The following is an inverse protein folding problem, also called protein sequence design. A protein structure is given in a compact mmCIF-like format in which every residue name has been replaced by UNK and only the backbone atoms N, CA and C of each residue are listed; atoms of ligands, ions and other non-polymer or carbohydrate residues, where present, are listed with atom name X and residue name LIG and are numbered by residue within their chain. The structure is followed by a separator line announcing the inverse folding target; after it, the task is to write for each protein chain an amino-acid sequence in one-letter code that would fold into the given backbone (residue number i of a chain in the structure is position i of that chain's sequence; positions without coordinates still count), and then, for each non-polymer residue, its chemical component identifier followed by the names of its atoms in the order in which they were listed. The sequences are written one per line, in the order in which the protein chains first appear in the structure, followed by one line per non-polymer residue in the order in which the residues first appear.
data_IF_957666642906
#
_entry.id   IF_957666642906
#
_cell.length_a   1.000
_cell.length_b   1.000
_cell.length_c   1.000
_cell.angle_alpha   90.00
_cell.angle_beta   90.00
_cell.angle_gamma   90.00
#
_symmetry.space_group_name_H-M   'P 1'
#
loop_
_entity.id
_entity.type
_entity.pdbx_description
1 polymer ?
#
# COMPACT_ATOMS: atom_id res chain seq x y z
N UNK A 1 12.39 1.25 3.30
CA UNK A 1 11.58 1.28 2.30
C UNK A 1 12.21 2.18 0.89
N UNK A 2 11.78 1.45 -0.06
CA UNK A 2 12.77 2.14 -1.44
C UNK A 2 11.92 3.65 -1.83
N UNK A 3 13.42 4.29 -2.34
CA UNK A 3 13.50 5.63 -2.94
C UNK A 3 13.10 5.71 -4.39
N UNK A 4 11.93 6.21 -4.76
CA UNK A 4 11.32 6.30 -5.97
C UNK A 4 11.73 7.53 -6.95
N UNK A 5 12.19 6.87 -7.82
CA UNK A 5 13.16 7.69 -9.02
C UNK A 5 11.89 8.31 -9.63
N UNK A 6 11.85 10.01 -9.53
CA UNK A 6 11.37 11.08 -10.62
C UNK A 6 12.09 11.39 -11.71
N UNK A 7 11.75 10.45 -12.83
CA UNK A 7 13.39 10.30 -14.01
C UNK A 7 13.46 11.80 -14.53
N UNK A 8 11.96 12.60 -14.66
CA UNK A 8 12.32 14.22 -15.17
C UNK A 8 12.90 14.74 -14.00
N UNK A 9 13.06 14.94 -12.87
CA UNK A 9 13.42 15.92 -11.57
C UNK A 9 15.00 15.25 -11.28
N UNK A 10 15.49 13.82 -12.38
CA UNK A 10 16.76 13.39 -11.67
C UNK A 10 17.29 13.47 -10.56
N UNK A 11 16.06 12.87 -9.87
CA UNK A 11 15.78 12.87 -8.29
C UNK A 11 15.02 11.26 -7.67
N UNK A 12 15.74 11.03 -6.82
CA UNK A 12 15.28 9.85 -5.94
C UNK A 12 14.74 10.32 -4.42
N UNK A 13 13.09 10.73 -4.36
CA UNK A 13 12.33 10.57 -3.14
C UNK A 13 11.64 9.29 -2.66
N UNK A 14 12.03 9.53 -0.77
CA UNK A 14 11.50 9.07 -0.09
C UNK A 14 10.17 9.31 0.00
N UNK A 15 8.74 8.66 -0.08
CA UNK A 15 6.98 9.35 0.03
C UNK A 15 6.97 9.36 1.40
N UNK A 16 8.10 8.89 2.12
CA UNK A 16 7.55 8.17 3.79
C UNK A 16 8.15 9.39 4.77
N UNK A 17 9.52 10.05 4.16
CA UNK A 17 9.85 11.11 5.25
C UNK A 17 10.28 12.67 4.43
N UNK A 18 9.71 12.38 3.08
CA UNK A 18 10.37 13.56 2.05
C UNK A 18 11.48 13.54 1.58
N UNK A 19 12.53 12.38 2.24
CA UNK A 19 14.25 13.32 1.84
C UNK A 19 13.81 12.96 0.50
N UNK A 20 15.19 13.80 0.32
CA UNK A 20 15.07 14.16 -1.81
C UNK A 20 17.09 13.93 -1.78
N UNK A 21 17.12 12.41 -2.35
CA UNK A 21 18.27 12.75 -3.17
C UNK A 21 18.79 12.59 -4.38
N UNK A 22 20.10 13.07 -4.94
CA UNK A 22 20.69 13.24 -6.21
C UNK A 22 20.93 11.88 -6.71
N UNK A 23 20.45 11.45 -7.52
CA UNK A 23 20.37 10.29 -8.26
C UNK A 23 22.22 10.09 -8.38
N UNK A 24 23.05 9.36 -8.12
CA UNK A 24 24.49 9.48 -8.52
C UNK A 24 24.74 8.41 -9.82
N UNK A 25 25.15 7.90 -10.92
CA UNK A 25 25.87 6.62 -11.29
C UNK A 25 26.23 5.72 -10.85
N UNK A 26 26.88 6.17 -9.83
CA UNK A 26 27.61 5.05 -9.27
C UNK A 26 26.98 4.61 -8.07
N UNK A 27 27.64 3.07 -7.74
CA UNK A 27 26.74 2.36 -6.84
C UNK A 27 27.28 3.07 -5.56
N UNK A 28 26.87 3.40 -4.28
CA UNK A 28 27.73 4.03 -3.13
C UNK A 28 28.11 3.00 -2.44
N UNK A 29 27.83 1.55 -2.87
CA UNK A 29 28.57 0.44 -1.52
C UNK A 29 29.53 -0.03 -2.50
N UNK A 30 29.79 -0.35 -3.89
CA UNK A 30 30.91 -0.78 -4.69
C UNK A 30 31.56 0.32 -5.50
N UNK A 31 30.75 1.09 -6.10
CA UNK A 31 31.72 1.69 -7.18
C UNK A 31 31.35 2.08 -8.27
N UNK A 32 30.46 0.85 -8.52
CA UNK A 32 29.96 0.42 -9.96
C UNK A 32 29.32 1.44 -11.01
N UNK A 33 29.62 1.75 -11.88
CA UNK A 33 28.87 2.84 -12.99
C UNK A 33 28.23 1.78 -13.31
N UNK A 34 26.90 2.74 -13.92
CA UNK A 34 25.32 2.14 -14.61
C UNK A 34 24.75 0.93 -13.90
N UNK A 35 25.18 0.55 -12.57
CA UNK A 35 24.70 -0.63 -12.02
C UNK A 35 23.40 -0.32 -10.84
N UNK A 36 23.29 0.54 -10.90
CA UNK A 36 21.43 1.01 -10.41
C UNK A 36 20.38 0.72 -11.30
N UNK A 37 19.89 -0.35 -11.07
CA UNK A 37 18.76 -0.60 -12.10
C UNK A 37 17.53 0.02 -11.36
N UNK A 38 16.20 0.38 -11.63
CA UNK A 38 14.90 0.89 -11.20
C UNK A 38 14.45 -0.18 -11.44
N UNK A 39 13.48 -0.86 -10.59
CA UNK A 39 12.48 -1.59 -10.39
C UNK A 39 10.95 -1.04 -10.10
N UNK A 40 9.94 -2.26 -10.74
CA UNK A 40 9.00 -1.68 -10.93
C UNK A 40 8.28 -1.50 -11.90
N UNK A 41 7.02 -1.13 -12.53
CA UNK A 41 5.84 -0.98 -13.62
C UNK A 41 5.67 0.65 -12.85
N UNK A 42 6.58 1.69 -13.36
CA UNK A 42 6.95 3.04 -12.65
C UNK A 42 5.75 3.46 -13.97
N UNK A 43 5.03 4.06 -13.46
CA UNK A 43 3.89 4.82 -14.52
C UNK A 43 4.65 5.57 -15.80
N UNK A 44 5.80 6.30 -14.88
CA UNK A 44 6.63 6.94 -16.42
C UNK A 44 7.12 6.12 -17.65
N UNK A 45 7.93 4.78 -16.46
CA UNK A 45 8.45 3.42 -17.73
C UNK A 45 7.23 2.97 -18.78
N UNK A 46 6.19 2.93 -18.01
CA UNK A 46 4.98 1.90 -19.18
C UNK A 46 4.48 3.27 -19.93
N UNK A 47 4.64 4.87 -19.48
CA UNK A 47 3.93 5.79 -20.41
C UNK A 47 5.06 5.79 -21.83
N UNK A 48 6.60 5.16 -21.77
CA UNK A 48 8.07 5.35 -22.23
C UNK A 48 7.70 4.02 -23.27
N UNK A 49 7.22 2.86 -22.73
CA UNK A 49 6.96 1.52 -23.39
C UNK A 49 5.80 1.71 -24.24
N UNK A 50 4.62 2.88 -24.18
CA UNK A 50 3.69 2.91 -24.67
C UNK A 50 3.90 3.68 -26.08
N UNK A 51 4.60 4.41 -25.91
CA UNK A 51 5.06 6.20 -26.66
C UNK A 51 5.86 5.07 -28.32
N UNK A 52 6.91 3.91 -27.43
CA UNK A 52 7.48 3.57 -28.30
C UNK A 52 6.43 2.41 -29.20
N UNK A 53 5.23 1.94 -28.46
CA UNK A 53 4.45 0.97 -29.16
C UNK A 53 3.05 1.40 -30.09
N UNK A 54 3.41 2.66 -29.48
CA UNK A 54 1.89 3.17 -30.50
C UNK A 54 2.52 4.93 -30.70
N UNK A 55 3.49 4.61 -31.58
CA UNK A 55 4.27 6.30 -32.10
C UNK A 55 3.16 7.50 -32.32
N UNK A 56 2.08 6.98 -32.91
CA UNK A 56 1.26 7.97 -33.57
C UNK A 56 -0.11 8.04 -32.43
N UNK A 57 -0.10 7.50 -31.06
CA UNK A 57 -0.77 8.10 -30.10
C UNK A 57 -0.22 8.75 -29.36
N UNK A 58 -1.32 10.01 -28.30
CA UNK A 58 -0.87 10.46 -27.50
C UNK A 58 -0.95 9.96 -25.71
N UNK A 59 0.14 10.29 -25.68
CA UNK A 59 0.63 9.85 -24.10
C UNK A 59 0.17 10.51 -22.62
N UNK A 60 -0.31 10.46 -21.97
CA UNK A 60 -0.55 11.32 -20.61
C UNK A 60 -0.06 10.65 -19.43
N UNK A 61 0.13 10.95 -18.62
CA UNK A 61 0.07 10.61 -17.44
C UNK A 61 -0.54 11.53 -16.29
N UNK A 62 -0.94 10.46 -15.70
CA UNK A 62 -1.34 11.23 -14.17
C UNK A 62 -1.16 10.21 -12.70
N UNK A 63 -0.25 11.18 -12.01
CA UNK A 63 0.58 10.76 -11.14
C UNK A 63 0.26 11.57 -9.47
N UNK A 64 0.42 11.69 -8.59
CA UNK A 64 0.36 11.98 -7.18
C UNK A 64 1.30 13.85 -7.68
N UNK A 65 2.33 13.33 -8.74
CA UNK A 65 3.54 14.43 -8.58
C UNK A 65 2.95 15.59 -9.36
N UNK A 66 1.99 15.01 -10.67
CA UNK A 66 1.53 16.16 -11.80
C UNK A 66 0.32 16.25 -11.66
N UNK A 67 -0.52 15.43 -11.14
CA UNK A 67 -1.90 15.80 -10.74
C UNK A 67 -1.84 16.58 -9.46
N UNK A 68 -1.06 17.22 -8.88
CA UNK A 68 -1.25 17.48 -7.64
C UNK A 68 -2.42 18.55 -6.83
N UNK A 69 -2.78 19.02 -8.32
CA UNK A 69 -3.44 20.48 -7.51
C UNK A 69 -5.13 20.35 -8.74
N UNK A 70 -6.55 20.21 -8.12
CA UNK A 70 -7.42 20.39 -8.85
C UNK A 70 -7.46 20.96 -9.92
N UNK A 71 -7.14 22.25 -10.33
CA UNK A 71 -6.63 22.54 -11.70
C UNK A 71 -6.11 21.65 -12.77
N UNK A 72 -4.25 21.17 -12.42
CA UNK A 72 -3.92 20.20 -13.33
C UNK A 72 -4.90 18.67 -13.70
N UNK A 73 -5.56 18.45 -12.38
CA UNK A 73 -6.56 17.28 -12.83
C UNK A 73 -7.24 17.63 -13.54
N UNK A 74 -8.54 18.92 -13.51
CA UNK A 74 -9.46 18.83 -14.39
C UNK A 74 -8.65 19.17 -15.85
N UNK A 75 -7.52 19.68 -16.05
CA UNK A 75 -6.88 20.22 -16.98
C UNK A 75 -6.62 19.17 -18.05
N UNK A 76 -5.85 17.61 -16.90
CA UNK A 76 -5.69 16.15 -17.67
C UNK A 76 -7.14 15.74 -18.36
N UNK A 77 -8.35 15.53 -17.20
CA UNK A 77 -9.30 15.32 -17.97
C UNK A 77 -9.98 15.86 -18.69
N UNK A 78 -9.74 17.59 -19.05
CA UNK A 78 -10.44 18.11 -20.33
C UNK A 78 -9.62 17.70 -21.69
N UNK A 79 -8.52 17.78 -21.22
CA UNK A 79 -7.32 17.24 -22.76
C UNK A 79 -7.72 15.39 -22.85
N UNK A 80 -7.98 14.31 -22.22
CA UNK A 80 -8.22 13.04 -22.61
C UNK A 80 -9.98 13.49 -23.18
N UNK A 81 -10.97 13.86 -22.61
CA UNK A 81 -12.18 14.08 -23.03
C UNK A 81 -12.30 14.95 -24.30
N UNK A 82 -11.18 15.66 -24.63
CA UNK A 82 -11.18 16.57 -25.73
C UNK A 82 -9.74 15.72 -26.98
N UNK A 83 -9.89 15.00 -26.70
CA UNK A 83 -9.19 13.66 -27.23
C UNK A 83 -7.90 13.90 -27.31
N UNK A 84 -6.79 15.10 -27.30
CA UNK A 84 -5.98 15.85 -27.17
C UNK A 84 -4.89 14.47 -26.20
N UNK A 85 -5.27 13.46 -25.43
CA UNK A 85 -4.72 12.64 -24.80
C UNK A 85 -5.17 11.34 -25.27
N UNK A 86 -4.39 9.91 -26.37
CA UNK A 86 -5.33 8.94 -26.48
C UNK A 86 -5.50 7.97 -25.58
N UNK A 87 -4.10 8.16 -24.38
CA UNK A 87 -4.04 7.01 -23.13
C UNK A 87 -3.54 7.97 -22.47
N UNK A 88 -3.95 7.21 -21.17
CA UNK A 88 -3.65 8.04 -20.00
C UNK A 88 -3.15 6.81 -19.02
N UNK A 89 -1.68 6.77 -18.99
CA UNK A 89 -1.15 6.12 -17.53
C UNK A 89 -1.41 6.63 -16.35
N UNK A 90 -2.07 6.11 -15.71
CA UNK A 90 -1.98 6.66 -13.94
C UNK A 90 -1.91 5.73 -12.82
N UNK A 91 -1.54 6.15 -11.86
CA UNK A 91 -1.48 5.24 -10.56
C UNK A 91 -3.14 5.23 -10.15
N UNK A 92 -3.19 5.01 -8.49
CA UNK A 92 -4.50 4.58 -7.95
C UNK A 92 -4.95 5.71 -8.15
N UNK A 93 -3.99 7.19 -7.90
CA UNK A 93 -5.33 8.10 -8.03
C UNK A 93 -6.52 8.69 -8.86
N UNK A 94 -6.19 7.64 -9.88
CA UNK A 94 -7.02 7.53 -11.06
C UNK A 94 -9.10 7.00 -10.44
N UNK A 95 -8.49 6.10 -9.83
CA UNK A 95 -9.55 5.77 -8.80
C UNK A 95 -10.67 6.39 -8.32
N UNK A 96 -10.13 7.46 -7.80
CA UNK A 96 -10.96 8.39 -7.10
C UNK A 96 -12.02 9.39 -7.95
N UNK A 97 -13.22 9.32 -7.29
CA UNK A 97 -13.99 9.99 -7.97
C UNK A 97 -14.17 10.86 -9.69
N UNK A 98 -13.39 10.40 -10.34
CA UNK A 98 -13.32 11.68 -11.68
C UNK A 98 -14.17 10.76 -12.78
N UNK A 99 -14.97 11.27 -13.21
CA UNK A 99 -15.47 10.52 -14.34
C UNK A 99 -14.71 11.07 -15.71
N UNK A 100 -14.74 9.82 -16.76
CA UNK A 100 -14.12 10.24 -18.20
C UNK A 100 -15.19 9.29 -18.93
N UNK A 101 -15.64 10.45 -19.30
CA UNK A 101 -16.76 10.15 -20.09
C UNK A 101 -16.70 9.34 -21.35
N UNK A 102 -15.43 9.27 -22.08
CA UNK A 102 -15.42 8.46 -23.39
C UNK A 102 -14.34 7.93 -23.28
N UNK A 103 -14.21 7.21 -21.84
CA UNK A 103 -13.34 5.77 -21.39
C UNK A 103 -13.99 4.64 -21.71
N UNK A 104 -13.56 3.93 -22.95
CA UNK A 104 -14.03 2.76 -22.78
C UNK A 104 -13.33 1.42 -22.81
N UNK A 105 -11.87 1.84 -22.29
CA UNK A 105 -10.62 0.72 -22.34
C UNK A 105 -10.36 0.77 -20.75
N UNK A 106 -10.08 -0.11 -20.22
CA UNK A 106 -9.02 0.00 -18.86
C UNK A 106 -8.29 -1.21 -18.95
N UNK A 107 -7.08 -1.05 -18.70
CA UNK A 107 -6.03 -1.88 -18.66
C UNK A 107 -5.49 -1.68 -17.36
N UNK A 108 -5.47 -2.91 -16.47
CA UNK A 108 -4.88 -2.93 -15.00
C UNK A 108 -3.34 -3.88 -14.99
N UNK A 109 -2.07 -3.35 -15.46
CA UNK A 109 -1.45 -4.01 -15.34
C UNK A 109 -0.33 -4.57 -14.46
N UNK A 110 -0.87 -4.04 -13.08
CA UNK A 110 0.10 -5.17 -11.92
C UNK A 110 -1.48 -4.83 -10.69
N UNK A 111 -2.41 -6.16 -10.79
CA UNK A 111 -3.22 -6.35 -9.78
C UNK A 111 -2.40 -7.23 -8.83
N UNK A 112 -1.59 -7.54 -8.88
CA UNK A 112 -0.72 -8.20 -7.42
C UNK A 112 -0.43 -7.81 -6.37
N UNK A 113 0.38 -6.03 -7.08
CA UNK A 113 1.09 -4.86 -6.29
C UNK A 113 0.09 -4.94 -5.10
N UNK A 114 -1.48 -5.18 -5.00
CA UNK A 114 -1.75 -4.75 -3.53
C UNK A 114 -2.24 -5.82 -2.60
N UNK A 115 -2.04 -7.16 -3.24
CA UNK A 115 -2.27 -7.81 -2.38
C UNK A 115 -0.80 -8.32 -1.57
N UNK A 116 0.59 -7.62 -1.92
CA UNK A 116 1.73 -7.85 -1.32
C UNK A 116 1.82 -6.67 0.06
N UNK A 117 2.71 -7.30 1.02
CA UNK A 117 2.83 -6.42 1.62
C UNK A 117 2.39 -6.78 3.39
N UNK A 118 1.95 -7.90 3.16
CA UNK A 118 1.18 -8.53 5.10
C UNK A 118 0.14 -7.68 5.40
N UNK A 119 -0.73 -7.19 4.58
CA UNK A 119 -1.52 -6.17 5.43
C UNK A 119 -3.19 -7.24 5.23
N UNK A 120 -3.75 -7.21 6.17
CA UNK A 120 -4.85 -8.11 6.53
C UNK A 120 -6.33 -7.47 5.66
N UNK A 121 -5.57 -6.56 5.38
CA UNK A 121 -6.85 -5.60 4.72
C UNK A 121 -6.23 -5.51 3.24
N UNK A 122 -5.34 -6.15 2.48
CA UNK A 122 -5.05 -5.82 1.49
C UNK A 122 -5.53 -6.84 -0.02
N UNK A 123 -6.61 -7.70 0.38
CA UNK A 123 -6.99 -8.64 -0.11
C UNK A 123 -8.57 -7.59 -0.45
N UNK A 124 -9.41 -7.34 0.16
CA UNK A 124 -10.28 -6.28 0.59
C UNK A 124 -10.06 -4.83 -0.28
N UNK A 125 -9.13 -3.91 -0.24
CA UNK A 125 -8.90 -2.86 -0.84
C UNK A 125 -8.25 -2.87 -2.10
N UNK A 126 -7.65 -4.39 -2.34
CA UNK A 126 -7.52 -4.86 -3.87
C UNK A 126 -8.78 -5.01 -4.60
N UNK A 127 -9.79 -5.74 -4.18
CA UNK A 127 -10.89 -5.66 -4.75
C UNK A 127 -11.98 -4.75 -4.98
N UNK A 128 -11.84 -3.60 -3.93
CA UNK A 128 -12.64 -2.37 -3.96
C UNK A 128 -11.99 -1.88 -5.01
N UNK A 129 -10.95 -1.59 -5.25
CA UNK A 129 -9.84 -0.88 -6.37
C UNK A 129 -10.26 -1.25 -7.66
N UNK A 130 -10.06 -2.44 -7.69
CA UNK A 130 -10.00 -3.25 -8.98
C UNK A 130 -11.65 -3.36 -9.71
N UNK A 131 -12.65 -3.16 -8.76
CA UNK A 131 -14.14 -3.11 -9.14
C UNK A 131 -14.29 -2.09 -9.38
N UNK A 132 -13.75 -0.73 -8.58
CA UNK A 132 -13.79 0.78 -9.23
C UNK A 132 -13.16 1.00 -10.55
N UNK A 133 -12.21 0.44 -10.46
CA UNK A 133 -11.20 0.71 -11.46
C UNK A 133 -11.81 0.16 -13.09
N UNK A 134 -12.72 -0.90 -13.26
CA UNK A 134 -12.81 -2.17 -14.07
C UNK A 134 -14.51 -1.26 -14.15
N UNK A 135 -15.30 -0.47 -13.12
CA UNK A 135 -16.30 0.01 -13.79
C UNK A 135 -15.95 1.72 -14.19
N UNK A 136 -15.19 2.13 -14.01
CA UNK A 136 -14.83 3.45 -14.86
C UNK A 136 -14.97 3.38 -16.16
N UNK A 137 -14.81 2.47 -16.99
CA UNK A 137 -15.02 1.86 -18.39
C UNK A 137 -16.84 1.56 -18.55
N UNK A 138 -16.77 2.02 -19.58
CA UNK A 138 -18.27 1.94 -20.00
C UNK A 138 -19.63 2.73 -19.01
N UNK A 139 -19.09 3.55 -18.63
CA UNK A 139 -20.44 4.72 -17.45
C UNK A 139 -21.20 5.43 -18.88
N UNK A 140 -21.11 5.33 -20.10
CA UNK A 140 -21.72 5.82 -21.12
C UNK A 140 -22.44 4.84 -21.67
N UNK A 141 -22.87 5.16 -22.47
CA UNK A 141 -24.33 4.00 -23.58
C UNK A 141 -22.98 2.84 -24.66
N UNK A 142 -21.76 3.07 -24.18
CA UNK A 142 -20.77 2.57 -25.06
C UNK A 142 -20.28 1.03 -24.01
N UNK A 143 -20.19 0.13 -24.78
CA UNK A 143 -19.87 -1.07 -24.41
C UNK A 143 -18.22 -0.89 -23.47
N UNK A 144 -17.70 -0.98 -22.22
CA UNK A 144 -16.45 -0.68 -21.88
C UNK A 144 -15.70 -2.59 -21.54
N UNK A 145 -14.78 -2.02 -21.83
CA UNK A 145 -13.92 -3.32 -21.72
C UNK A 145 -13.06 -3.10 -20.66
N UNK A 146 -12.66 -3.68 -19.55
CA UNK A 146 -11.39 -4.20 -18.54
C UNK A 146 -10.50 -4.89 -18.79
N UNK A 147 -9.12 -5.06 -18.88
CA UNK A 147 -8.46 -6.12 -18.98
C UNK A 147 -7.96 -6.16 -17.39
N UNK A 148 -7.57 -7.36 -16.47
CA UNK A 148 -6.38 -7.06 -15.05
C UNK A 148 -5.60 -7.92 -15.31
N UNK A 149 -4.57 -7.73 -15.22
CA UNK A 149 -2.88 -8.96 -15.60
C UNK A 149 -2.67 -8.94 -13.97
N UNK A 150 -2.43 -10.12 -13.95
CA UNK A 150 -2.26 -11.05 -12.47
C UNK A 150 -1.91 -12.00 -12.78
N UNK A 151 -0.49 -12.56 -12.26
CA UNK A 151 0.17 -13.97 -12.17
C UNK A 151 -0.52 -15.29 -11.31
N UNK A 152 -1.53 -14.56 -10.34
CA UNK A 152 -2.90 -15.66 -9.99
C UNK A 152 -4.19 -15.19 -10.24
N UNK A 153 -4.37 -15.56 -11.32
CA UNK A 153 -6.00 -15.81 -12.23
C UNK A 153 -6.95 -16.60 -11.25
N UNK A 154 -6.65 -17.96 -10.94
CA UNK A 154 -7.66 -18.38 -10.35
C UNK A 154 -7.94 -17.86 -8.61
N UNK A 155 -6.93 -16.79 -8.16
CA UNK A 155 -7.36 -16.37 -6.82
C UNK A 155 -8.31 -16.06 -6.66
N UNK A 156 -9.42 -16.43 -5.54
CA UNK A 156 -10.83 -16.27 -4.93
C UNK A 156 -10.61 -14.80 -5.29
N UNK A 157 -10.37 -13.82 -5.19
CA UNK A 157 -10.68 -12.40 -5.37
C UNK A 157 -10.79 -12.10 -7.06
N UNK A 158 -9.86 -12.72 -7.77
CA UNK A 158 -9.69 -12.68 -8.92
C UNK A 158 -10.96 -13.21 -9.74
N UNK A 159 -11.54 -14.06 -9.49
CA UNK A 159 -12.93 -14.73 -9.36
C UNK A 159 -13.88 -13.81 -9.52
N UNK A 160 -13.49 -14.05 -8.13
CA UNK A 160 -15.52 -12.99 -7.64
C UNK A 160 -15.17 -11.76 -8.90
N UNK A 161 -14.00 -10.90 -9.03
CA UNK A 161 -14.15 -9.45 -9.96
C UNK A 161 -14.48 -10.22 -11.26
N UNK A 162 -14.06 -11.23 -12.04
CA UNK A 162 -14.52 -11.49 -13.28
C UNK A 162 -15.88 -12.02 -13.52
N UNK A 163 -16.38 -12.49 -12.53
CA UNK A 163 -17.72 -12.82 -12.05
C UNK A 163 -18.35 -11.48 -11.66
N UNK A 164 -18.04 -10.53 -11.60
CA UNK A 164 -19.12 -9.45 -10.58
C UNK A 164 -19.75 -9.83 -9.79
N UNK A 165 -19.21 -10.85 -8.94
CA UNK A 165 -20.21 -11.71 -7.83
C UNK A 165 -19.11 -11.27 -6.68
N UNK A 166 -19.76 -10.07 -6.27
CA UNK A 166 -19.69 -9.49 -4.36
C UNK A 166 -19.86 -10.17 -3.44
N UNK A 167 -21.08 -10.62 -3.68
CA UNK A 167 -21.54 -11.54 -2.71
C UNK A 167 -20.59 -12.41 -2.12
N UNK A 168 -19.73 -13.33 -3.01
CA UNK A 168 -19.55 -14.51 -2.48
C UNK A 168 -18.05 -14.31 -1.83
N UNK A 169 -17.47 -13.23 -3.05
CA UNK A 169 -16.24 -12.72 -2.21
C UNK A 169 -16.27 -11.76 -1.19
N UNK A 170 -17.23 -10.99 -0.06
CA UNK A 170 -17.53 -10.97 0.80
C UNK A 170 -18.31 -12.04 1.88
N UNK A 171 -18.33 -13.05 1.42
CA UNK A 171 -18.73 -14.25 2.04
C UNK A 171 -17.66 -15.23 2.51
N UNK A 172 -16.73 -15.21 1.48
CA UNK A 172 -15.68 -16.04 1.56
C UNK A 172 -14.53 -15.36 2.67
N UNK A 173 -14.29 -13.68 2.24
CA UNK A 173 -13.34 -13.00 3.45
C UNK A 173 -13.77 -13.13 4.05
N UNK A 174 -14.95 -13.43 5.34
CA UNK A 174 -15.53 -13.17 5.91
C UNK A 174 -15.17 -14.33 6.87
N UNK A 175 -15.56 -15.69 6.21
CA UNK A 175 -14.98 -17.11 6.83
C UNK A 175 -13.74 -17.06 7.16
N UNK A 176 -13.13 -17.04 5.97
CA UNK A 176 -11.20 -15.88 6.13
C UNK A 176 -10.87 -15.34 7.31
N UNK A 177 -11.82 -14.46 7.38
CA UNK A 177 -11.62 -13.26 8.94
C UNK A 177 -11.90 -14.19 9.93
N UNK A 178 -12.85 -14.39 10.47
CA UNK A 178 -13.21 -15.45 10.98
C UNK A 178 -12.68 -16.38 11.92
N UNK A 179 -12.34 -17.59 10.45
CA UNK A 179 -11.07 -18.37 10.98
C UNK A 179 -9.99 -18.24 11.44
N UNK A 180 -9.35 -17.24 11.51
CA UNK A 180 -8.25 -16.30 11.52
C UNK A 180 -8.77 -15.36 13.05
N UNK A 181 -9.81 -15.19 13.33
CA UNK A 181 -10.18 -14.46 14.48
C UNK A 181 -9.77 -12.82 14.40
N UNK A 182 -9.65 -12.51 12.83
CA UNK A 182 -9.57 -10.93 12.89
C UNK A 182 -10.40 -10.18 12.75
N UNK A 183 -10.47 -9.14 12.19
CA UNK A 183 -11.26 -7.92 12.63
C UNK A 183 -12.33 -8.39 11.05
N UNK A 184 -13.44 -8.43 11.70
CA UNK A 184 -14.36 -7.84 12.54
C UNK A 184 -14.61 -8.84 13.77
N UNK A 185 -13.83 -10.21 13.31
CA UNK A 185 -14.36 -11.64 14.52
C UNK A 185 -13.73 -11.65 15.50
N UNK A 186 -12.24 -10.59 15.93
CA UNK A 186 -11.47 -10.25 16.71
C UNK A 186 -10.95 -8.56 16.85
N UNK A 187 -10.33 -8.53 17.27
CA UNK A 187 -9.61 -7.17 18.17
C UNK A 187 -8.17 -7.31 17.88
N UNK A 188 -7.71 -6.37 17.65
CA UNK A 188 -6.15 -6.34 17.33
C UNK A 188 -5.30 -4.95 17.84
N UNK A 189 -4.40 -4.74 18.99
CA UNK A 189 -3.61 -3.57 19.01
C UNK A 189 -2.51 -3.76 18.55
N UNK A 190 -2.15 -2.74 17.43
CA UNK A 190 -0.34 -2.55 17.14
C UNK A 190 0.09 -1.80 18.17
N UNK A 191 1.29 -1.93 18.81
CA UNK A 191 2.89 -1.47 19.50
C UNK A 191 3.49 -1.21 18.40
N UNK A 192 4.08 0.25 17.87
CA UNK A 192 4.66 1.09 17.53
C UNK A 192 5.51 1.38 18.21
N UNK A 193 7.12 1.10 18.01
CA UNK A 193 8.00 1.34 19.25
C UNK A 193 9.04 2.03 17.75
N UNK A 194 9.26 3.46 17.94
CA UNK A 194 10.66 4.02 17.56
C UNK A 194 11.74 4.51 18.57
N UNK A 195 12.65 4.46 17.82
CA UNK A 195 13.90 5.31 18.84
C UNK A 195 15.43 5.06 17.61
N UNK A 196 16.06 6.23 18.37
CA UNK A 196 17.42 6.22 17.42
C UNK A 196 18.55 5.28 17.28
N UNK A 197 18.28 4.54 18.44
CA UNK A 197 19.09 3.51 18.92
C UNK A 197 18.66 2.08 18.24
N UNK A 198 19.03 1.37 17.35
CA UNK A 198 18.70 -0.08 16.57
C UNK A 198 18.13 -1.10 18.05
N UNK A 199 19.52 -1.20 18.57
CA UNK A 199 19.65 -2.23 19.53
C UNK A 199 18.95 -2.01 20.72
N UNK A 200 18.66 -0.85 21.42
CA UNK A 200 17.85 -0.27 22.64
C UNK A 200 16.74 -0.31 21.63
N UNK A 201 15.74 0.33 20.93
CA UNK A 201 14.69 0.05 20.52
C UNK A 201 14.10 -1.66 20.18
N UNK A 202 15.28 -1.95 19.66
CA UNK A 202 14.77 -3.95 20.04
C UNK A 202 14.82 -4.49 21.04
N UNK A 203 15.69 -4.51 21.82
CA UNK A 203 15.48 -4.95 23.18
C UNK A 203 14.40 -4.12 24.00
N UNK A 204 13.99 -2.99 23.94
CA UNK A 204 12.83 -2.74 24.23
C UNK A 204 11.13 -3.40 23.86
N UNK A 205 11.47 -3.66 22.44
CA UNK A 205 10.54 -4.48 22.06
C UNK A 205 10.16 -5.48 22.13
N UNK A 206 11.12 -6.14 22.73
CA UNK A 206 11.19 -7.80 23.27
C UNK A 206 11.04 -7.86 24.64
N UNK A 207 11.51 -6.83 25.53
CA UNK A 207 10.95 -7.33 26.83
C UNK A 207 9.54 -6.92 26.84
N UNK A 208 8.30 -5.92 26.11
CA UNK A 208 7.42 -5.92 25.56
C UNK A 208 6.41 -6.74 25.60
N UNK A 209 7.10 -8.08 24.79
CA UNK A 209 6.71 -9.02 24.21
C UNK A 209 6.49 -10.44 25.08
N UNK A 210 7.53 -10.01 26.03
CA UNK A 210 7.99 -10.86 27.23
C UNK A 210 7.39 -10.54 28.53
N UNK A 211 7.01 -9.00 28.98
CA UNK A 211 6.58 -8.64 29.81
C UNK A 211 5.42 -9.18 30.79
N UNK A 212 4.70 -10.00 30.41
CA UNK A 212 3.46 -10.77 31.25
C UNK A 212 3.42 -12.23 30.23
N UNK A 213 2.90 -13.22 31.37
CA UNK A 213 2.22 -14.53 31.28
C UNK A 213 0.85 -14.16 30.11
N UNK A 214 0.78 -14.64 29.02
CA UNK A 214 -0.43 -14.44 28.31
C UNK A 214 -1.97 -15.05 28.80
N UNK A 215 -2.36 -14.07 28.88
CA UNK A 215 -3.80 -14.64 29.64
C UNK A 215 -4.78 -15.95 28.38
N UNK A 216 -5.01 -16.77 28.61
CA UNK A 216 -6.18 -17.10 27.66
C UNK A 216 -7.05 -16.40 26.93
N UNK A 217 -6.97 -16.91 25.50
CA UNK A 217 -7.75 -16.11 24.43
C UNK A 217 -6.77 -14.74 24.11
N UNK A 218 -5.82 -14.30 24.41
CA UNK A 218 -4.70 -13.09 23.59
C UNK A 218 -3.39 -13.86 23.00
N UNK A 219 -3.16 -13.28 21.99
CA UNK A 219 -2.36 -13.38 21.40
C UNK A 219 -1.06 -12.39 21.11
N UNK A 220 0.17 -12.56 21.00
CA UNK A 220 1.33 -11.65 21.01
C UNK A 220 2.18 -12.22 20.19
N UNK A 221 1.96 -11.49 18.79
CA UNK A 221 2.81 -11.38 17.39
C UNK A 221 4.13 -10.44 17.32
N UNK A 222 5.23 -11.33 16.92
CA UNK A 222 6.36 -10.29 17.19
C UNK A 222 7.50 -10.60 18.25
N UNK A 223 8.20 -9.35 19.07
CA UNK A 223 8.46 -8.12 17.95
C UNK A 223 8.78 -8.98 16.60
N UNK A 224 8.95 -7.52 15.30
CA UNK A 224 9.40 -7.65 14.04
C UNK A 224 9.72 -6.03 13.69
N UNK A 225 10.67 -5.84 12.38
CA UNK A 225 10.85 -4.66 11.72
C UNK A 225 9.95 -3.88 11.88
N UNK A 226 9.08 -2.79 11.66
CA UNK A 226 8.36 -2.11 11.28
C UNK A 226 8.60 -2.33 9.40
N UNK A 227 6.77 -2.45 8.92
CA UNK A 227 7.48 -2.17 7.17
C UNK A 227 7.94 -1.19 6.91
N UNK A 228 8.13 -0.26 7.66
CA UNK A 228 8.81 1.19 7.36
C UNK A 228 9.79 0.66 8.80
N UNK A 229 10.96 0.09 8.66
CA UNK A 229 12.05 -0.24 9.51
C UNK A 229 12.82 1.17 9.79
N UNK A 230 13.26 2.14 8.98
CA UNK A 230 14.02 2.62 9.62
C UNK A 230 13.28 4.52 8.66
N UNK A 231 12.78 5.50 9.69
CA UNK A 231 12.08 6.72 8.79
C UNK A 231 12.82 7.64 9.81
N UNK A 232 12.99 8.57 9.13
CA UNK A 232 13.79 9.51 9.95
C UNK A 232 15.07 9.51 11.18
N UNK A 233 15.76 8.64 10.65
CA UNK A 233 16.57 8.42 11.70
C UNK A 233 16.23 7.28 12.95
N UNK A 234 15.02 7.20 13.00
CA UNK A 234 14.45 6.58 14.10
C UNK A 234 14.37 4.61 13.71
N UNK A 235 14.85 4.15 14.33
CA UNK A 235 14.32 2.54 13.78
C UNK A 235 12.98 2.04 14.36
N UNK A 236 12.50 1.65 13.72
CA UNK A 236 11.21 1.39 14.34
C UNK A 236 10.82 -0.68 14.23
N UNK A 237 10.45 -0.79 15.55
CA UNK A 237 9.83 -2.20 15.46
C UNK A 237 8.46 -2.43 15.79
N UNK A 238 7.76 -3.16 16.01
CA UNK A 238 6.59 -3.76 16.07
C UNK A 238 5.71 -5.36 16.76
N UNK A 239 4.99 -4.55 17.66
CA UNK A 239 3.90 -5.97 17.91
C UNK A 239 2.58 -5.60 17.63
N UNK A 240 2.56 -7.09 17.74
CA UNK A 240 0.85 -7.16 17.21
C UNK A 240 -0.24 -7.61 18.17
N UNK A 241 -0.88 -7.03 19.13
CA UNK A 241 -1.75 -7.90 20.60
C UNK A 241 -2.83 -7.84 19.51
N UNK A 242 -3.44 -9.36 19.93
CA UNK A 242 -4.57 -9.77 18.87
C UNK A 242 -5.73 -10.67 20.18
N UNK A 243 -6.95 -10.09 20.40
CA UNK A 243 -7.58 -10.86 21.20
C UNK A 243 -9.25 -11.07 20.84
N UNK A 244 -10.19 -11.54 21.53
CA UNK A 244 -11.42 -11.71 21.02
C UNK A 244 -12.15 -10.50 22.20
N UNK A 245 -11.86 -9.97 22.65
CA UNK A 245 -12.69 -9.10 23.28
C UNK A 245 -11.41 -7.38 23.75
N UNK A 246 -12.05 -6.78 22.88
CA UNK A 246 -11.31 -5.00 23.40
C UNK A 246 -11.64 -4.27 24.51
N UNK A 247 -12.35 -5.16 25.30
CA UNK A 247 -12.05 -4.43 27.16
C UNK A 247 -10.91 -5.61 27.59
N UNK A 248 -10.80 -7.02 27.02
CA UNK A 248 -9.68 -7.36 27.70
C UNK A 248 -8.22 -7.06 27.29
N UNK A 249 -8.25 -6.71 25.68
CA UNK A 249 -6.87 -6.78 25.05
C UNK A 249 -6.62 -4.79 25.43
N UNK A 250 -7.35 -4.35 25.89
CA UNK A 250 -6.63 -2.86 26.53
C UNK A 250 -6.43 -3.18 27.70
N UNK A 251 -7.09 -3.40 28.78
CA UNK A 251 -6.57 -3.87 30.17
C UNK A 251 -5.21 -4.45 29.55
N UNK A 252 -5.05 -5.69 28.90
CA UNK A 252 -3.58 -6.47 28.73
C UNK A 252 -2.58 -4.94 28.06
N UNK A 253 -3.02 -4.31 27.31
CA UNK A 253 -2.04 -3.53 26.66
C UNK A 253 -2.09 -2.06 27.67
N UNK A 254 -2.69 -2.13 28.97
CA UNK A 254 -2.07 -0.93 29.81
C UNK A 254 -0.90 -1.70 30.53
N UNK A 255 -1.19 -3.02 30.59
CA UNK A 255 -0.83 -4.13 31.95
C UNK A 255 0.82 -4.10 31.44
N UNK A 256 0.87 -4.52 30.14
CA UNK A 256 2.71 -4.56 29.56
C UNK A 256 3.04 -3.48 29.74
N UNK A 257 2.70 -2.13 29.13
CA UNK A 257 3.53 -0.85 29.18
C UNK A 257 3.52 -0.22 31.13
N UNK A 258 2.55 -0.49 31.89
CA UNK A 258 3.37 -0.54 33.36
C UNK A 258 3.87 -1.31 33.64
N UNK A 259 4.05 -2.46 33.24
CA UNK A 259 5.53 -3.24 33.83
C UNK A 259 6.76 -3.07 32.60
N UNK A 260 6.45 -2.68 31.77
CA UNK A 260 7.73 -2.27 31.31
C UNK A 260 7.36 -0.52 30.24
N UNK A 261 7.87 -0.01 31.72
CA UNK A 261 7.47 1.65 30.74
C UNK A 261 8.56 2.14 29.78
N UNK A 262 8.38 2.52 28.70
CA UNK A 262 8.99 3.29 27.84
C UNK A 262 9.98 4.48 28.49
N UNK A 263 11.77 3.76 27.83
CA UNK A 263 12.69 4.81 28.32
C UNK A 263 12.63 6.14 27.24
N UNK A 264 12.83 7.41 28.24
CA UNK A 264 12.95 8.37 27.67
C UNK A 264 13.47 8.70 26.29
N UNK A 265 14.56 7.93 25.41
CA UNK A 265 14.44 7.88 23.83
C UNK A 265 13.70 7.22 23.20
N UNK A 266 12.87 6.57 23.92
CA UNK A 266 12.31 5.73 22.97
C UNK A 266 10.76 5.86 23.25
N UNK A 267 10.09 5.91 21.71
CA UNK A 267 8.87 6.25 22.05
C UNK A 267 7.62 4.74 21.31
N UNK A 268 6.61 4.49 22.33
CA UNK A 268 5.74 3.90 21.90
C UNK A 268 4.57 4.83 21.46
N UNK A 269 4.25 4.13 20.24
CA UNK A 269 2.79 4.52 20.20
C UNK A 269 1.73 3.39 20.42
N UNK A 270 0.54 3.25 20.77
CA UNK A 270 -0.60 2.35 20.78
C UNK A 270 -1.79 3.04 20.04
N UNK A 271 -2.15 1.87 18.67
CA UNK A 271 -2.42 2.09 17.57
C UNK A 271 -3.99 1.00 18.03
N UNK A 272 -5.05 1.34 18.13
CA UNK A 272 -6.34 0.66 18.57
C UNK A 272 -6.70 0.13 17.65
N UNK A 273 -7.41 -1.25 17.53
CA UNK A 273 -8.20 -1.71 15.70
C UNK A 273 -7.39 -0.69 14.84
N UNK A 274 -6.07 -1.25 14.24
CA UNK A 274 -5.19 -0.53 13.54
C UNK A 274 -5.99 -0.91 12.12
N UNK A 275 -5.85 0.16 11.44
CA UNK A 275 -6.99 0.15 9.92
C UNK A 275 -6.03 -0.39 9.09
N UNK A 276 -4.12 -0.08 9.10
CA UNK A 276 -3.51 -0.18 8.58
C UNK A 276 -2.12 -1.30 9.25
N UNK A 277 -1.73 -1.97 8.74
CA UNK A 277 -1.09 -3.09 8.91
C UNK A 277 0.70 -2.72 8.36
N UNK A 278 0.64 -1.29 7.40
CA UNK A 278 1.59 -0.78 6.97
C UNK A 278 2.17 0.22 7.83
#
# INVERSE_FOLDING_TARGET
SWLVMHHNKKRLLCHHCGTIYQIQSTCPQCAAEDSIKLIGPGVERLAEELKFLFSNKSIGIMSSDNANTPNKIKKIIDDFDNKKIDILVATQIMSKGYHFPNLSFVGVIDADSGLMGGDIRAIERTYNLLQQVSGRAGRSNKMGKAYIQTYFPNQPVIQSLQKRDRKTFVEQSLKDREAFQIPPFGHMTALIISGSSKSKTEIYAGNLSRAHKIENNLSVLGPVEAPIFLLRGQYRFRLLLKGNSRKILNKFTRKIIKLCPPPPTIKLLVDVDPYSFV
#
